data_IF_648730273907
#
_entry.id   IF_648730273907
#
_cell.length_a   1.000
_cell.length_b   1.000
_cell.length_c   1.000
_cell.angle_alpha   90.00
_cell.angle_beta   90.00
_cell.angle_gamma   90.00
#
_symmetry.space_group_name_H-M   'P 1'
#
loop_
_entity.id
_entity.type
_entity.pdbx_description
1 polymer ?
#
# COMPACT_ATOMS: atom_id res chain seq x y z
N UNK A 1 1.64 -18.46 4.36
CA UNK A 1 0.86 -16.66 3.36
C UNK A 1 1.11 -15.79 3.62
N UNK A 2 2.43 -15.37 3.44
CA UNK A 2 3.31 -13.61 3.79
C UNK A 2 3.66 -12.92 2.30
N UNK A 3 3.13 -13.42 1.51
CA UNK A 3 3.77 -12.73 0.44
C UNK A 3 2.79 -11.89 -0.40
N UNK A 4 1.16 -12.22 -0.28
CA UNK A 4 0.45 -11.65 -0.38
C UNK A 4 -0.04 -10.23 0.46
N UNK A 5 0.67 -10.46 1.73
CA UNK A 5 0.51 -9.45 2.84
C UNK A 5 1.32 -8.43 2.20
N UNK A 6 2.60 -8.73 1.93
CA UNK A 6 3.67 -8.09 1.41
C UNK A 6 3.13 -6.93 0.26
N UNK A 7 2.42 -7.34 -0.57
CA UNK A 7 1.96 -6.73 -1.71
C UNK A 7 0.64 -5.68 -1.21
N UNK A 8 -0.15 -6.01 -0.51
CA UNK A 8 -0.93 -5.16 0.26
C UNK A 8 -0.51 -4.37 0.87
N UNK A 9 0.55 -4.29 2.06
CA UNK A 9 1.15 -3.34 2.67
C UNK A 9 2.26 -2.56 1.92
N UNK A 10 2.43 -2.64 1.11
CA UNK A 10 3.59 -1.97 0.11
C UNK A 10 2.53 -0.98 -0.44
N UNK A 11 1.06 -1.32 -1.00
CA UNK A 11 0.23 -0.53 -1.61
C UNK A 11 -0.21 0.11 -0.94
N UNK A 12 -0.27 -0.02 0.20
CA UNK A 12 -1.03 0.84 1.32
C UNK A 12 -0.08 1.76 1.79
N UNK A 13 0.96 1.72 2.26
CA UNK A 13 2.30 2.37 2.72
C UNK A 13 2.51 3.24 1.14
N UNK A 14 2.48 3.06 0.65
CA UNK A 14 2.75 4.09 -0.44
C UNK A 14 1.60 5.00 -0.63
N UNK A 15 0.24 4.70 -0.34
CA UNK A 15 -1.04 5.58 -0.27
C UNK A 15 -0.47 6.55 0.77
N UNK A 16 -0.08 5.85 1.87
CA UNK A 16 -0.13 6.82 3.49
C UNK A 16 0.97 8.14 2.93
N UNK A 17 2.11 7.32 2.56
CA UNK A 17 3.29 8.72 2.32
C UNK A 17 2.76 9.47 0.74
N UNK A 18 1.86 9.15 0.67
CA UNK A 18 1.28 10.24 -1.00
C UNK A 18 0.30 11.06 -0.30
N UNK A 19 -0.48 10.59 0.53
CA UNK A 19 -1.43 11.91 1.69
C UNK A 19 -0.12 12.41 2.58
N UNK A 20 0.28 12.35 2.87
CA UNK A 20 1.42 13.07 3.61
C UNK A 20 2.28 14.07 2.92
N UNK A 21 2.45 13.96 1.11
CA UNK A 21 3.28 14.82 0.40
C UNK A 21 4.15 14.34 -0.06
N UNK A 22 4.78 12.91 0.41
CA UNK A 22 6.02 12.14 -0.73
C UNK A 22 5.12 11.25 -1.42
N UNK A 23 5.90 11.63 -2.85
CA UNK A 23 4.87 11.08 -4.03
C UNK A 23 3.89 11.10 -4.70
N UNK A 24 3.23 10.29 -5.36
CA UNK A 24 2.00 10.37 -6.06
C UNK A 24 1.63 9.04 -5.84
N UNK A 25 0.25 8.93 -5.35
CA UNK A 25 -0.77 7.75 -5.51
C UNK A 25 -1.88 8.19 -6.21
N UNK A 26 -2.57 7.84 -7.05
CA UNK A 26 -4.15 8.36 -7.21
C UNK A 26 -4.82 7.42 -6.59
N UNK A 27 -6.13 7.72 -6.43
CA UNK A 27 -7.17 7.24 -5.74
C UNK A 27 -7.56 6.03 -6.60
N UNK A 28 -7.84 6.38 -7.94
CA UNK A 28 -7.83 5.07 -8.72
C UNK A 28 -6.42 4.51 -9.50
N UNK A 29 -5.22 4.43 -8.87
CA UNK A 29 -4.24 3.46 -9.32
C UNK A 29 -4.34 2.49 -7.66
N UNK A 30 -4.42 3.27 -6.74
CA UNK A 30 -4.90 2.52 -5.36
C UNK A 30 -6.07 1.55 -5.44
N UNK A 31 -6.98 1.53 -5.73
CA UNK A 31 -8.24 0.67 -6.29
C UNK A 31 -7.88 -0.21 -7.00
N UNK A 32 -7.15 0.19 -8.70
CA UNK A 32 -6.97 -0.69 -9.44
C UNK A 32 -6.30 -2.04 -8.58
N UNK A 33 -5.25 -1.39 -7.77
CA UNK A 33 -4.06 -2.34 -6.91
C UNK A 33 -4.96 -3.04 -6.09
N UNK A 34 -5.62 -2.89 -5.67
CA UNK A 34 -6.57 -3.77 -4.78
C UNK A 34 -7.93 -4.33 -5.40
N UNK A 35 -8.33 -3.93 -6.38
CA UNK A 35 -9.02 -5.03 -7.25
C UNK A 35 -7.80 -5.88 -7.89
N UNK A 36 -6.45 -5.65 -8.41
CA UNK A 36 -5.41 -6.93 -8.74
C UNK A 36 -5.69 -7.44 -7.75
N UNK A 37 -4.90 -7.37 -6.43
CA UNK A 37 -4.73 -8.19 -5.13
C UNK A 37 -5.94 -9.00 -5.54
N UNK A 38 -6.98 -8.64 -4.94
CA UNK A 38 -8.36 -9.26 -4.78
C UNK A 38 -8.50 -10.50 -5.79
N UNK A 39 -8.12 -10.24 -7.33
CA UNK A 39 -8.64 -11.22 -8.45
C UNK A 39 -7.34 -12.03 -8.45
N UNK A 40 -6.07 -12.09 -8.08
CA UNK A 40 -5.09 -12.81 -7.42
C UNK A 40 -5.30 -14.18 -6.44
N UNK A 41 -5.74 -13.36 -5.15
CA UNK A 41 -6.72 -14.01 -4.20
C UNK A 41 -7.59 -15.13 -4.45
N UNK A 42 -9.10 -14.67 -5.36
CA UNK A 42 -9.62 -15.51 -6.15
C UNK A 42 -9.36 -16.31 -7.08
N UNK A 43 -8.36 -15.82 -7.46
CA UNK A 43 -7.82 -17.24 -8.84
C UNK A 43 -6.96 -18.36 -7.86
N UNK A 44 -6.22 -17.82 -6.57
CA UNK A 44 -5.54 -18.58 -5.85
C UNK A 44 -6.15 -19.81 -5.16
N UNK A 45 -7.72 -19.00 -5.08
CA UNK A 45 -8.37 -19.97 -4.43
C UNK A 45 -9.08 -20.99 -5.12
N UNK A 46 -9.00 -20.72 -6.19
CA UNK A 46 -10.06 -21.43 -6.91
C UNK A 46 -8.98 -22.41 -7.69
N UNK A 47 -7.46 -22.04 -7.81
CA UNK A 47 -6.77 -23.30 -8.87
C UNK A 47 -5.67 -23.19 -8.25
N UNK A 48 -4.82 -22.54 -6.75
CA UNK A 48 -3.90 -22.78 -5.96
C UNK A 48 -3.04 -21.56 -6.97
N UNK A 49 -3.31 -21.02 -7.68
CA UNK A 49 -1.97 -20.45 -8.18
C UNK A 49 -2.35 -18.75 -7.78
N UNK A 50 -1.17 -18.49 -7.37
CA UNK A 50 -1.25 -16.76 -7.20
C UNK A 50 0.04 -16.04 -7.65
N UNK A 51 -0.50 -15.45 -8.60
CA UNK A 51 0.23 -14.83 -10.21
C UNK A 51 -0.36 -13.71 -10.60
N UNK A 52 -0.20 -12.56 -10.18
CA UNK A 52 -0.47 -11.43 -10.63
C UNK A 52 -0.40 -11.79 -12.70
N UNK A 53 -1.30 -10.87 -13.17
CA UNK A 53 -1.27 -10.81 -14.51
C UNK A 53 -0.29 -9.90 -14.99
N UNK A 54 0.25 -9.68 -16.18
CA UNK A 54 0.61 -8.49 -16.44
C UNK A 54 0.09 -7.42 -16.40
N UNK A 55 -0.92 -7.03 -16.46
CA UNK A 55 -1.46 -5.71 -16.02
C UNK A 55 -0.95 -5.18 -14.28
N UNK A 56 -1.57 -6.64 -13.78
CA UNK A 56 -1.16 -6.37 -11.95
C UNK A 56 0.33 -6.27 -11.84
N UNK A 57 0.90 -6.93 -12.58
CA UNK A 57 2.23 -7.23 -12.40
C UNK A 57 3.05 -5.48 -12.55
N UNK A 58 2.26 -4.78 -14.03
CA UNK A 58 2.67 -3.51 -14.76
C UNK A 58 2.80 -2.45 -12.94
N UNK A 59 1.22 -2.82 -12.92
CA UNK A 59 0.76 -1.84 -11.33
C UNK A 59 1.47 -1.73 -10.27
N UNK A 60 2.17 -3.39 -9.66
CA UNK A 60 2.34 -3.64 -8.67
C UNK A 60 3.99 -3.07 -8.66
N UNK A 61 4.67 -2.98 -9.74
CA UNK A 61 6.39 -2.89 -10.07
C UNK A 61 5.85 -1.41 -9.55
N UNK A 62 5.30 0.02 -10.87
CA UNK A 62 5.14 1.13 -10.85
C UNK A 62 4.87 1.79 -8.98
N UNK A 63 3.70 0.96 -8.29
CA UNK A 63 3.52 1.20 -6.89
C UNK A 63 5.26 0.69 -5.73
N UNK A 64 5.79 -0.40 -6.29
CA UNK A 64 6.74 -0.29 -5.33
C UNK A 64 8.14 0.22 -5.71
N UNK A 65 8.12 0.98 -7.13
CA UNK A 65 8.77 1.48 -7.28
C UNK A 65 8.90 3.57 -6.91
N UNK A 66 7.84 3.48 -7.11
CA UNK A 66 6.79 5.16 -6.10
C UNK A 66 7.55 5.12 -4.74
N UNK A 67 7.06 3.78 -3.86
CA UNK A 67 7.14 3.42 -3.02
C UNK A 67 9.31 3.89 -2.06
N UNK A 68 9.87 2.98 -3.11
CA UNK A 68 11.26 2.80 -3.10
C UNK A 68 11.55 4.64 -2.76
N UNK A 69 10.91 5.47 -4.29
CA UNK A 69 11.41 7.06 -4.17
C UNK A 69 11.18 7.78 -3.06
N UNK A 70 9.85 7.62 -2.85
CA UNK A 70 9.09 7.75 -1.51
C UNK A 70 10.57 7.92 0.04
N UNK A 71 11.13 6.28 0.25
CA UNK A 71 11.76 5.92 1.26
C UNK A 71 13.22 6.65 1.05
N UNK A 72 13.66 7.31 0.09
CA UNK A 72 14.79 7.96 -0.34
C UNK A 72 14.35 9.11 0.54
N UNK A 73 13.49 10.05 -0.17
CA UNK A 73 12.78 11.51 0.34
C UNK A 73 12.62 12.11 1.51
N UNK A 74 11.86 10.42 2.02
CA UNK A 74 10.47 10.91 3.20
C UNK A 74 11.56 10.76 4.46
N UNK A 75 11.26 11.74 5.32
CA UNK A 75 11.80 12.31 7.11
C UNK A 75 11.09 11.09 7.63
N UNK A 76 11.70 10.46 8.54
CA UNK A 76 11.65 9.14 9.90
C UNK A 76 10.21 9.87 9.77
N UNK A 77 9.79 10.54 10.29
CA UNK A 77 8.41 10.69 10.91
C UNK A 77 7.40 10.51 10.39
N UNK A 78 7.61 10.89 8.61
CA UNK A 78 6.47 10.21 8.09
C UNK A 78 6.14 8.59 7.36
N UNK A 79 7.47 8.11 7.54
CA UNK A 79 7.86 6.77 7.49
C UNK A 79 6.93 5.81 8.51
N UNK A 80 7.25 6.72 9.85
CA UNK A 80 6.60 6.52 11.20
C UNK A 80 5.31 6.37 11.22
N UNK A 81 4.52 7.65 10.88
CA UNK A 81 2.84 7.82 10.81
C UNK A 81 2.23 6.98 9.90
N UNK A 82 2.98 6.68 8.67
CA UNK A 82 2.74 5.71 7.96
C UNK A 82 2.32 4.00 8.01
N UNK A 83 3.76 3.61 8.90
CA UNK A 83 3.70 2.51 9.71
C UNK A 83 2.74 2.27 10.36
N UNK A 84 2.63 3.19 11.69
CA UNK A 84 1.36 3.19 12.72
C UNK A 84 0.05 3.23 11.89
N UNK A 85 0.09 4.00 10.85
CA UNK A 85 -1.84 3.94 10.15
C UNK A 85 -1.88 2.23 9.62
N UNK A 86 -1.07 1.41 9.11
CA UNK A 86 -0.47 0.43 8.54
C UNK A 86 -0.89 -1.17 9.98
N UNK A 87 -0.78 -0.33 11.24
CA UNK A 87 -0.59 -1.39 12.11
C UNK A 87 -2.13 -1.05 12.25
N UNK A 88 -2.56 0.20 12.75
CA UNK A 88 -4.04 0.01 12.85
C UNK A 88 -4.95 -0.32 11.70
N UNK A 89 -4.89 -0.75 10.76
CA UNK A 89 -5.83 -1.24 9.77
C UNK A 89 -5.77 -2.48 9.36
N UNK A 90 -4.31 -3.33 9.77
CA UNK A 90 -4.60 -4.95 10.10
C UNK A 90 -4.91 -5.16 11.68
N UNK A 91 -4.94 -4.04 12.79
CA UNK A 91 -5.82 -4.56 13.47
C UNK A 91 -7.06 -4.44 13.53
N UNK A 92 -7.45 -3.70 12.66
CA UNK A 92 -9.14 -3.85 12.01
C UNK A 92 -9.97 -2.17 12.88
N UNK A 93 -9.20 -1.13 13.48
CA UNK A 93 -9.34 0.04 14.29
C UNK A 93 -9.58 0.98 12.77
N UNK A 94 -10.76 1.85 13.14
CA UNK A 94 -11.14 2.82 12.50
C UNK A 94 -10.66 4.18 12.95
N UNK A 95 -10.19 4.91 11.55
CA UNK A 95 -9.37 5.73 11.41
C UNK A 95 -9.90 7.26 12.06
N UNK A 96 -9.18 7.86 13.59
CA UNK A 96 -9.03 8.90 14.01
C UNK A 96 -7.82 9.76 13.36
N UNK A 97 -8.49 11.09 12.93
CA UNK A 97 -7.08 11.73 12.17
C UNK A 97 -6.56 12.25 13.67
N UNK A 98 -4.94 11.83 13.29
CA UNK A 98 -4.52 12.63 14.54
C UNK A 98 -4.11 14.36 14.51
N UNK A 99 -4.75 14.82 15.98
CA UNK A 99 -4.34 16.25 15.56
C UNK A 99 -2.93 16.80 15.61
N UNK A 100 -2.87 17.52 14.32
CA UNK A 100 -1.63 18.14 14.40
C UNK A 100 -0.89 18.44 15.75
N UNK A 101 0.18 17.82 16.17
CA UNK A 101 1.29 18.55 17.00
C UNK A 101 1.63 19.42 16.41
N UNK A 102 1.85 20.85 16.79
CA UNK A 102 2.15 22.13 16.47
C UNK A 102 3.24 22.08 17.35
N UNK A 103 4.86 22.00 16.33
CA UNK A 103 6.08 22.53 17.67
C UNK A 103 6.03 23.83 18.39
#
# INVERSE_FOLDING_TARGET
>A
MIDAQTLTQTMLLTGFLAELGFGAASDEELSAAERAVSTVFDIGRETGRWILDNTGFALFAAIATNYDQQLHRAPLWAITDASERLDRFAAGMTYQTPARKRA
#
